data_IF_604270815773
#
_entry.id   IF_604270815773
#
_cell.length_a   1.000
_cell.length_b   1.000
_cell.length_c   1.000
_cell.angle_alpha   90.00
_cell.angle_beta   90.00
_cell.angle_gamma   90.00
#
_symmetry.space_group_name_H-M   'P 1'
#
loop_
_entity.id
_entity.type
_entity.pdbx_description
1 polymer ?
#
# COMPACT_ATOMS: atom_id res chain seq x y z
N UNK A 1 -24.91 -24.63 32.78
CA UNK A 1 -25.92 -24.58 31.78
C UNK A 1 -25.16 -25.34 30.89
N UNK A 2 -25.57 -26.05 29.43
CA UNK A 2 -25.11 -26.83 28.61
C UNK A 2 -24.47 -25.76 27.83
N UNK A 3 -23.48 -25.95 26.94
CA UNK A 3 -23.07 -25.71 25.93
C UNK A 3 -23.64 -24.96 24.98
N UNK A 4 -24.41 -25.78 24.68
CA UNK A 4 -24.94 -25.43 23.41
C UNK A 4 -26.46 -23.97 23.87
N UNK A 5 -26.67 -23.72 25.00
CA UNK A 5 -26.97 -22.65 25.24
C UNK A 5 -26.58 -21.37 25.29
N UNK A 6 -25.38 -21.72 26.06
CA UNK A 6 -24.42 -20.05 26.46
C UNK A 6 -23.81 -20.07 25.47
N UNK A 7 -24.21 -18.13 25.39
CA UNK A 7 -23.63 -17.07 24.57
C UNK A 7 -22.19 -17.14 24.02
N UNK A 8 -21.74 -17.28 22.74
CA UNK A 8 -20.55 -17.12 22.02
C UNK A 8 -20.44 -15.89 23.11
N UNK A 9 -18.77 -15.68 23.15
CA UNK A 9 -18.06 -14.55 23.48
C UNK A 9 -18.15 -13.61 22.45
N UNK A 10 -19.50 -12.39 22.26
CA UNK A 10 -19.75 -11.13 21.17
C UNK A 10 -18.69 -10.30 21.30
N UNK A 11 -17.46 -9.89 20.22
CA UNK A 11 -16.42 -9.10 20.46
C UNK A 11 -16.98 -7.91 19.40
N UNK A 12 -16.54 -6.74 19.61
CA UNK A 12 -17.10 -5.45 19.10
C UNK A 12 -16.78 -5.58 17.86
N UNK A 13 -15.67 -6.01 17.01
CA UNK A 13 -15.29 -6.46 15.97
C UNK A 13 -16.13 -7.23 14.91
N UNK A 14 -17.37 -8.00 15.48
CA UNK A 14 -18.15 -9.02 15.33
C UNK A 14 -19.73 -8.08 14.31
N UNK A 15 -19.50 -6.65 15.31
CA UNK A 15 -21.00 -6.00 14.30
C UNK A 15 -22.45 -6.83 14.72
N UNK A 16 -22.55 -7.52 15.97
CA UNK A 16 -23.84 -7.74 16.45
C UNK A 16 -24.72 -6.30 16.40
N UNK A 17 -25.87 -6.67 15.25
CA UNK A 17 -26.76 -5.88 16.15
C UNK A 17 -27.72 -6.31 17.04
N UNK A 18 -27.89 -5.54 18.19
CA UNK A 18 -29.17 -5.85 19.51
C UNK A 18 -28.17 -6.62 20.10
N UNK A 19 -26.95 -6.25 20.39
CA UNK A 19 -26.33 -6.79 21.76
C UNK A 19 -26.69 -6.97 22.50
N UNK A 20 -27.30 -5.78 23.05
CA UNK A 20 -27.93 -5.88 24.26
C UNK A 20 -29.49 -6.81 24.26
N UNK A 21 -30.28 -6.84 23.13
CA UNK A 21 -30.98 -7.93 23.27
C UNK A 21 -30.82 -9.28 23.16
N UNK A 22 -29.55 -9.84 22.98
CA UNK A 22 -28.69 -11.03 22.69
C UNK A 22 -28.61 -11.01 24.63
N UNK A 23 -28.14 -10.10 24.83
CA UNK A 23 -27.80 -10.57 26.49
C UNK A 23 -29.27 -10.14 27.43
N UNK A 24 -30.26 -9.75 27.01
CA UNK A 24 -31.91 -9.77 27.89
C UNK A 24 -32.17 -11.21 27.49
N UNK A 25 -32.29 -11.82 26.27
CA UNK A 25 -32.56 -13.11 26.29
C UNK A 25 -31.87 -13.88 26.59
N UNK A 26 -30.71 -13.88 26.92
CA UNK A 26 -29.69 -14.62 27.15
C UNK A 26 -30.13 -14.82 28.78
N UNK A 27 -30.11 -13.89 29.37
CA UNK A 27 -30.35 -13.84 30.81
C UNK A 27 -31.51 -14.47 30.93
N UNK A 28 -32.63 -14.37 30.19
CA UNK A 28 -34.39 -15.12 30.56
C UNK A 28 -33.61 -16.59 30.32
N UNK A 29 -32.96 -17.19 29.33
CA UNK A 29 -32.37 -18.50 29.36
C UNK A 29 -31.55 -19.01 30.82
N UNK A 30 -30.86 -18.27 31.15
CA UNK A 30 -30.06 -18.32 32.62
C UNK A 30 -31.34 -18.39 33.88
N UNK A 31 -32.13 -17.31 33.93
CA UNK A 31 -32.81 -17.87 34.81
C UNK A 31 -34.04 -19.15 34.86
N UNK A 32 -34.43 -19.21 33.11
CA UNK A 32 -35.21 -20.62 33.33
C UNK A 32 -34.44 -21.65 33.28
N UNK A 33 -33.34 -21.53 32.85
CA UNK A 33 -32.09 -22.90 33.65
C UNK A 33 -32.16 -23.22 35.11
N UNK A 34 -31.62 -21.69 35.63
CA UNK A 34 -31.81 -21.73 37.59
C UNK A 34 -32.96 -22.28 37.95
N UNK A 35 -33.88 -21.82 37.25
CA UNK A 35 -35.56 -22.78 38.06
C UNK A 35 -35.59 -24.13 38.00
N UNK A 36 -35.06 -24.71 36.89
CA UNK A 36 -35.12 -26.54 36.55
C UNK A 36 -33.77 -27.19 37.76
N UNK A 37 -32.90 -25.84 38.60
CA UNK A 37 -32.45 -26.81 39.13
C UNK A 37 -32.61 -26.39 40.55
N UNK A 38 -33.42 -25.70 40.66
CA UNK A 38 -33.76 -25.03 41.88
C UNK A 38 -34.59 -25.89 42.94
N UNK A 39 -34.96 -27.33 42.66
CA UNK A 39 -35.37 -28.25 43.98
C UNK A 39 -34.55 -29.32 43.44
N UNK A 40 -34.08 -30.37 44.54
CA UNK A 40 -33.59 -31.63 43.88
C UNK A 40 -34.21 -32.54 43.35
N UNK A 41 -35.48 -32.23 42.78
CA UNK A 41 -36.03 -33.22 42.08
C UNK A 41 -36.13 -32.61 40.84
N UNK A 42 -36.27 -31.58 40.80
CA UNK A 42 -36.26 -30.97 39.10
C UNK A 42 -34.57 -31.28 39.16
N UNK A 43 -33.78 -31.14 39.54
CA UNK A 43 -32.40 -31.40 38.86
C UNK A 43 -31.73 -32.68 38.74
N UNK A 44 -32.56 -33.84 39.43
CA UNK A 44 -32.60 -34.84 38.92
C UNK A 44 -33.31 -35.52 37.79
N UNK A 45 -34.55 -34.78 38.02
CA UNK A 45 -35.07 -35.14 36.06
C UNK A 45 -34.19 -34.37 35.15
N UNK A 46 -33.70 -33.77 35.08
CA UNK A 46 -33.16 -32.84 34.44
C UNK A 46 -32.07 -33.87 34.08
N UNK A 47 -31.36 -34.22 35.05
CA UNK A 47 -30.41 -35.21 34.72
C UNK A 47 -30.25 -36.47 34.14
N UNK A 48 -31.83 -36.77 34.41
CA UNK A 48 -32.12 -37.92 34.05
C UNK A 48 -32.19 -37.83 32.52
N UNK A 49 -32.77 -36.46 31.95
CA UNK A 49 -33.12 -36.19 30.67
C UNK A 49 -32.02 -36.04 29.47
N UNK A 50 -30.86 -36.70 29.15
CA UNK A 50 -29.43 -36.60 28.81
C UNK A 50 -29.90 -36.14 27.17
N UNK A 51 -31.12 -36.35 26.89
CA UNK A 51 -31.29 -36.05 25.46
C UNK A 51 -31.47 -34.31 25.29
N UNK A 52 -32.15 -33.93 26.24
CA UNK A 52 -32.53 -32.34 27.26
C UNK A 52 -30.97 -32.11 26.66
N UNK A 53 -29.95 -32.53 28.15
CA UNK A 53 -28.48 -31.63 27.88
C UNK A 53 -27.90 -31.74 26.59
N UNK A 54 -27.97 -32.63 25.65
CA UNK A 54 -26.96 -33.31 24.91
C UNK A 54 -27.77 -31.67 23.71
N UNK A 55 -28.65 -31.25 23.61
CA UNK A 55 -29.44 -30.34 22.51
C UNK A 55 -30.46 -30.34 22.35
N UNK A 56 -31.60 -30.92 22.89
CA UNK A 56 -33.06 -30.97 22.55
C UNK A 56 -33.37 -29.72 23.74
N UNK A 57 -32.94 -29.29 24.96
CA UNK A 57 -33.44 -28.78 25.80
C UNK A 57 -33.36 -27.17 25.28
N UNK A 58 -34.82 -26.32 25.19
CA UNK A 58 -35.26 -25.19 24.78
C UNK A 58 -35.61 -24.26 25.68
N UNK A 59 -35.17 -23.34 26.36
CA UNK A 59 -35.60 -22.68 27.17
C UNK A 59 -36.32 -21.56 26.76
N UNK A 60 -36.05 -20.64 25.68
CA UNK A 60 -36.85 -20.03 25.07
C UNK A 60 -38.06 -20.40 24.43
N UNK A 61 -38.58 -19.29 24.55
CA UNK A 61 -40.23 -19.47 23.72
C UNK A 61 -39.45 -19.70 22.46
N UNK A 62 -40.58 -20.29 21.20
CA UNK A 62 -40.73 -20.40 19.68
C UNK A 62 -39.85 -18.82 19.16
N UNK A 63 -40.94 -17.52 19.69
CA UNK A 63 -40.88 -16.21 18.87
C UNK A 63 -39.34 -15.81 19.24
N UNK A 64 -38.91 -15.86 21.00
CA UNK A 64 -37.57 -15.65 21.22
C UNK A 64 -36.17 -16.15 20.78
N UNK A 65 -36.55 -17.67 20.54
CA UNK A 65 -35.35 -18.40 19.93
C UNK A 65 -35.42 -18.05 18.65
N UNK A 66 -36.94 -17.66 17.49
CA UNK A 66 -36.23 -17.32 16.37
C UNK A 66 -35.99 -15.54 15.81
N UNK A 67 -36.05 -14.87 17.05
CA UNK A 67 -35.38 -13.30 17.09
C UNK A 67 -33.89 -13.83 17.80
N UNK A 68 -33.43 -14.55 18.53
CA UNK A 68 -32.52 -15.09 18.98
C UNK A 68 -31.35 -15.75 17.46
N UNK A 69 -31.48 -16.40 16.91
CA UNK A 69 -31.39 -17.13 15.68
C UNK A 69 -31.25 -15.69 14.53
N UNK A 70 -32.18 -15.11 14.99
CA UNK A 70 -32.07 -14.04 13.77
C UNK A 70 -30.61 -12.80 13.91
N UNK A 71 -30.74 -12.51 15.40
CA UNK A 71 -30.20 -11.44 15.79
C UNK A 71 -28.42 -12.13 15.79
N UNK A 72 -28.64 -13.47 15.99
CA UNK A 72 -26.99 -14.02 15.68
C UNK A 72 -26.53 -14.36 14.12
N UNK A 73 -27.63 -14.15 13.42
CA UNK A 73 -26.91 -14.53 12.06
C UNK A 73 -26.77 -13.40 11.25
N UNK A 74 -27.16 -12.19 11.93
CA UNK A 74 -26.73 -10.80 11.45
C UNK A 74 -25.42 -10.24 11.65
N UNK A 75 -24.75 -10.76 12.81
CA UNK A 75 -23.29 -10.44 13.44
C UNK A 75 -22.77 -11.39 12.40
N UNK A 76 -21.18 -10.76 12.34
CA UNK A 76 -19.80 -11.69 12.10
C UNK A 76 -19.43 -12.58 12.63
N UNK A 77 -19.90 -13.76 13.11
CA UNK A 77 -20.08 -15.02 13.84
C UNK A 77 -18.53 -15.81 13.32
N UNK A 78 -18.91 -15.62 11.87
CA UNK A 78 -17.13 -16.13 11.46
C UNK A 78 -16.16 -15.69 11.77
N UNK A 79 -16.14 -14.43 11.72
CA UNK A 79 -14.84 -12.91 11.84
C UNK A 79 -14.16 -13.65 13.23
N UNK A 80 -12.79 -14.21 12.91
CA UNK A 80 -11.96 -14.56 14.41
C UNK A 80 -10.93 -12.67 14.67
N UNK A 81 -10.45 -13.14 15.65
CA UNK A 81 -9.80 -11.62 16.15
C UNK A 81 -8.35 -12.24 15.33
N UNK A 82 -8.09 -13.11 14.73
CA UNK A 82 -6.68 -12.89 14.15
C UNK A 82 -7.28 -12.47 12.38
N UNK A 83 -8.68 -12.91 12.36
CA UNK A 83 -9.09 -12.12 11.02
C UNK A 83 -9.35 -10.23 11.19
N UNK A 84 -9.80 -9.49 12.17
CA UNK A 84 -9.30 -8.41 12.20
C UNK A 84 -8.45 -8.35 12.30
N UNK A 85 -7.44 -8.52 12.81
CA UNK A 85 -5.84 -8.17 13.00
C UNK A 85 -5.35 -7.86 11.79
N UNK A 86 -5.59 -8.98 10.90
CA UNK A 86 -5.01 -9.22 9.55
C UNK A 86 -5.65 -8.11 8.60
N UNK A 87 -6.83 -8.49 8.77
CA UNK A 87 -8.35 -7.27 7.89
C UNK A 87 -7.44 -5.83 8.02
N UNK A 88 -7.02 -5.52 9.30
CA UNK A 88 -6.07 -4.02 9.83
C UNK A 88 -5.34 -3.75 9.02
N UNK A 89 -4.04 -4.94 9.10
CA UNK A 89 -2.72 -4.66 8.66
C UNK A 89 -2.88 -4.47 6.86
N UNK A 90 -3.84 -5.58 6.59
CA UNK A 90 -4.22 -5.95 5.11
C UNK A 90 -4.49 -4.83 4.86
N UNK A 91 -5.86 -3.49 5.53
CA UNK A 91 -6.04 -2.77 4.77
C UNK A 91 -4.97 -0.85 4.45
N UNK A 92 -4.16 -1.01 5.96
CA UNK A 92 -3.25 -0.57 5.85
C UNK A 92 -2.25 -0.50 4.41
N UNK A 93 -1.89 -1.65 4.49
CA UNK A 93 -0.48 -2.22 3.56
C UNK A 93 -1.49 -1.79 1.69
N UNK A 94 -2.82 -2.31 1.34
CA UNK A 94 -2.99 -2.41 0.23
C UNK A 94 -3.84 -1.13 0.10
N UNK A 95 -4.72 -0.62 1.19
CA UNK A 95 -5.43 0.38 0.64
C UNK A 95 -6.82 -0.36 1.47
N UNK A 96 -7.82 0.40 1.37
CA UNK A 96 -9.26 0.31 2.21
C UNK A 96 -9.87 -1.18 1.30
N UNK A 97 -10.22 -0.68 -0.35
CA UNK A 97 -10.55 -0.77 -1.50
C UNK A 97 -10.52 -2.16 -1.81
N UNK A 98 -9.12 -2.67 -1.59
CA UNK A 98 -8.08 -3.74 -2.19
C UNK A 98 -8.45 -5.28 -1.74
N UNK A 99 -9.86 -5.16 -2.24
CA UNK A 99 -10.79 -6.51 -1.39
C UNK A 99 -9.75 -7.72 -1.58
N UNK A 100 -9.64 -7.81 -3.08
CA UNK A 100 -8.65 -9.44 -3.23
C UNK A 100 -7.24 -9.29 -2.82
N UNK A 101 -6.69 -8.54 -2.78
CA UNK A 101 -5.09 -8.53 -1.75
C UNK A 101 -5.27 -8.81 -0.33
N UNK A 102 -6.42 -8.17 -0.06
CA UNK A 102 -6.80 -8.06 1.52
C UNK A 102 -7.25 -9.25 2.33
N UNK A 103 -7.88 -9.85 1.07
CA UNK A 103 -8.87 -11.66 1.11
C UNK A 103 -7.51 -12.36 1.25
N UNK A 104 -6.34 -12.39 0.15
CA UNK A 104 -5.21 -12.86 0.04
C UNK A 104 -4.52 -13.21 1.89
N UNK A 105 -4.12 -11.87 2.38
CA UNK A 105 -3.79 -11.48 3.36
C UNK A 105 -4.40 -12.45 4.72
N UNK A 106 -5.55 -12.59 4.61
CA UNK A 106 -6.35 -13.31 5.20
C UNK A 106 -5.90 -14.81 5.91
N UNK A 107 -4.61 -15.17 5.70
CA UNK A 107 -4.52 -16.84 6.44
C UNK A 107 -4.31 -17.16 7.78
N UNK A 108 -4.61 -18.35 8.04
CA UNK A 108 -4.10 -18.42 9.12
C UNK A 108 -4.96 -20.25 9.33
N UNK A 109 -5.53 -20.26 10.43
CA UNK A 109 -5.86 -21.56 11.00
C UNK A 109 -7.54 -21.54 10.86
N UNK A 110 -8.03 -20.56 10.27
CA UNK A 110 -9.51 -19.89 10.20
C UNK A 110 -9.84 -20.25 8.81
N UNK A 111 -10.74 -20.32 8.01
CA UNK A 111 -11.25 -20.37 6.28
C UNK A 111 -11.08 -19.57 6.35
N UNK A 112 -10.28 -19.62 4.58
CA UNK A 112 -9.83 -17.99 4.19
C UNK A 112 -11.41 -17.51 3.72
N UNK A 113 -11.28 -16.27 4.06
CA UNK A 113 -12.50 -15.25 3.32
C UNK A 113 -12.37 -15.24 1.94
N UNK A 114 -13.82 -15.00 1.59
CA UNK A 114 -13.87 -14.78 0.28
C UNK A 114 -13.42 -13.44 -0.22
N UNK A 115 -13.13 -12.70 -1.05
CA UNK A 115 -13.28 -10.98 -1.36
C UNK A 115 -14.50 -10.45 -1.32
N UNK A 116 -15.52 -11.55 -1.87
CA UNK A 116 -17.17 -10.77 -1.47
C UNK A 116 -17.31 -10.73 0.02
N UNK A 117 -17.15 -11.47 0.76
CA UNK A 117 -17.26 -11.60 2.06
C UNK A 117 -16.40 -10.15 2.99
N UNK A 118 -15.25 -10.43 2.39
CA UNK A 118 -14.44 -9.19 3.15
C UNK A 118 -15.26 -7.69 2.67
N UNK A 119 -15.42 -7.63 1.55
CA UNK A 119 -15.88 -6.15 1.15
C UNK A 119 -17.51 -6.05 1.95
N UNK A 120 -18.22 -6.90 2.13
CA UNK A 120 -19.16 -7.10 3.06
C UNK A 120 -19.08 -6.60 4.60
N UNK A 121 -17.83 -6.65 5.11
CA UNK A 121 -17.66 -6.83 6.37
C UNK A 121 -17.13 -5.10 6.50
N UNK A 122 -16.18 -4.81 5.22
CA UNK A 122 -15.53 -3.54 5.08
C UNK A 122 -16.58 -2.46 5.14
N UNK A 123 -17.58 -2.84 4.38
CA UNK A 123 -18.54 -1.94 4.29
C UNK A 123 -19.22 -2.08 5.61
N UNK A 124 -19.43 -2.64 6.27
CA UNK A 124 -20.13 -2.64 8.05
C UNK A 124 -18.69 -1.48 8.59
N UNK A 125 -17.62 -2.27 8.98
CA UNK A 125 -16.20 -2.38 9.51
C UNK A 125 -16.16 -0.36 9.31
N UNK A 126 -16.37 -0.04 8.59
CA UNK A 126 -16.49 1.32 8.10
C UNK A 126 -17.16 2.64 8.49
N UNK A 127 -18.49 2.13 7.96
CA UNK A 127 -19.71 3.04 8.76
C UNK A 127 -20.21 3.00 9.49
N UNK A 128 -19.92 1.79 10.44
CA UNK A 128 -19.84 1.42 11.75
C UNK A 128 -19.10 1.44 12.79
N UNK A 129 -17.71 1.48 12.67
CA UNK A 129 -17.29 1.15 13.30
C UNK A 129 -16.87 2.72 14.66
N UNK A 130 -17.31 3.60 14.19
CA UNK A 130 -16.89 4.89 15.21
C UNK A 130 -18.06 4.81 16.02
N UNK A 131 -19.30 3.93 15.61
CA UNK A 131 -20.34 4.01 16.79
C UNK A 131 -20.12 2.97 17.62
N UNK A 132 -19.09 1.44 17.17
CA UNK A 132 -18.83 0.48 18.21
C UNK A 132 -18.04 0.41 18.83
N UNK A 133 -16.86 1.23 18.23
CA UNK A 133 -15.55 1.20 19.44
C UNK A 133 -15.33 2.07 20.01
N UNK A 134 -14.29 2.35 21.08
CA UNK A 134 -14.09 3.21 21.87
C UNK A 134 -13.64 4.35 21.44
N UNK A 135 -14.18 5.61 21.16
CA UNK A 135 -13.34 6.55 20.14
C UNK A 135 -12.27 6.69 20.23
N UNK A 136 -11.31 6.35 21.67
CA UNK A 136 -9.73 6.41 21.32
C UNK A 136 -8.99 5.13 20.21
N UNK A 137 -9.54 4.13 20.45
CA UNK A 137 -9.02 3.27 19.95
C UNK A 137 -10.12 3.26 18.42
N UNK A 138 -11.14 3.78 17.95
CA UNK A 138 -11.05 4.37 16.68
C UNK A 138 -10.38 5.24 15.82
N UNK A 139 -9.98 6.27 16.60
CA UNK A 139 -8.88 6.96 15.74
C UNK A 139 -7.68 6.44 15.71
N UNK A 140 -7.18 5.52 16.57
CA UNK A 140 -5.97 4.77 16.49
C UNK A 140 -5.95 3.70 15.24
N UNK A 141 -7.03 3.49 15.05
CA UNK A 141 -7.63 2.58 13.79
C UNK A 141 -7.33 3.08 12.45
N UNK A 142 -8.34 3.84 12.93
CA UNK A 142 -8.30 4.94 11.02
C UNK A 142 -7.16 5.91 10.86
N UNK A 143 -6.49 6.39 11.60
CA UNK A 143 -5.17 6.83 11.48
C UNK A 143 -3.70 6.08 10.85
N UNK A 144 -4.29 4.88 11.51
CA UNK A 144 -3.00 3.53 11.23
C UNK A 144 -3.47 3.43 9.74
N UNK A 145 -4.93 3.11 9.26
CA UNK A 145 -5.31 3.27 7.70
C UNK A 145 -5.21 3.97 6.92
N UNK A 146 -5.13 5.30 7.35
CA UNK A 146 -4.80 6.36 6.39
C UNK A 146 -3.59 6.55 6.39
N UNK A 147 -2.61 6.60 7.38
CA UNK A 147 -1.13 6.42 7.28
C UNK A 147 -0.50 5.42 6.40
N UNK A 148 -1.60 4.23 6.27
CA UNK A 148 -0.62 3.35 5.48
C UNK A 148 -1.41 3.58 3.90
N UNK A 149 -2.44 3.92 3.63
CA UNK A 149 -2.99 4.61 2.13
C UNK A 149 -2.07 6.00 1.74
N UNK A 150 -1.57 6.52 2.83
CA UNK A 150 -0.57 7.95 2.18
C UNK A 150 0.62 7.41 1.77
N UNK A 151 1.43 6.11 2.84
CA UNK A 151 2.29 6.00 2.64
C UNK A 151 2.20 5.00 0.71
N UNK A 152 1.04 4.40 0.89
CA UNK A 152 1.01 3.70 -0.72
C UNK A 152 0.37 4.41 -1.61
N UNK A 153 0.35 5.72 -2.07
CA UNK A 153 -0.12 7.17 -2.56
C UNK A 153 1.06 7.18 -3.31
N UNK A 154 2.26 8.08 -2.10
CA UNK A 154 3.27 8.27 -1.78
C UNK A 154 4.68 7.13 -2.67
N UNK A 155 4.35 5.91 -2.76
CA UNK A 155 4.76 4.77 -3.45
C UNK A 155 4.70 4.76 -4.36
N UNK A 156 3.15 4.91 -4.56
CA UNK A 156 2.71 4.82 -6.44
C UNK A 156 3.55 6.10 -7.16
N UNK A 157 3.29 7.39 -6.67
CA UNK A 157 3.60 8.05 -7.22
C UNK A 157 5.00 8.56 -7.10
N UNK A 158 5.98 7.58 -6.66
CA UNK A 158 7.69 7.36 -6.79
C UNK A 158 7.77 6.34 -7.67
N UNK A 159 7.13 5.42 -7.66
CA UNK A 159 7.31 4.57 -8.82
C UNK A 159 6.53 5.12 -10.33
N UNK A 160 5.82 5.75 -10.39
CA UNK A 160 5.76 6.84 -11.69
C UNK A 160 6.08 7.34 -12.12
N UNK A 161 7.45 8.52 -11.06
CA UNK A 161 8.14 9.75 -11.59
C UNK A 161 9.39 8.65 -11.53
N UNK A 162 9.78 7.34 -11.24
CA UNK A 162 10.95 6.60 -11.34
C UNK A 162 10.46 6.04 -13.10
N UNK A 163 9.45 5.58 -13.28
CA UNK A 163 9.23 5.38 -14.89
C UNK A 163 9.69 6.20 -15.79
N UNK A 164 9.38 7.30 -15.68
CA UNK A 164 9.11 8.45 -16.44
C UNK A 164 11.02 8.77 -16.51
N UNK A 165 11.43 9.03 -15.26
CA UNK A 165 13.09 8.89 -15.62
C UNK A 165 13.60 8.21 -16.12
N UNK A 166 13.61 6.70 -15.94
CA UNK A 166 13.85 5.77 -16.51
C UNK A 166 13.43 5.65 -18.11
N UNK A 167 12.59 6.35 -18.44
CA UNK A 167 11.77 6.40 -19.71
C UNK A 167 13.17 7.34 -20.93
N UNK A 168 13.56 8.42 -19.91
CA UNK A 168 14.44 8.95 -20.55
C UNK A 168 15.49 8.77 -21.10
N UNK A 169 15.92 7.63 -20.50
CA UNK A 169 16.70 6.93 -21.26
C UNK A 169 16.87 5.53 -22.13
N UNK A 170 15.48 5.87 -22.21
CA UNK A 170 15.12 4.55 -23.09
C UNK A 170 16.64 3.77 -24.19
N UNK A 171 16.88 4.78 -25.30
CA UNK A 171 17.48 4.29 -26.00
C UNK A 171 19.21 4.42 -25.72
N UNK A 172 19.36 4.78 -24.56
CA UNK A 172 20.84 4.56 -24.53
C UNK A 172 20.62 4.62 -22.60
N UNK A 173 20.39 3.29 -22.18
CA UNK A 173 20.12 3.03 -20.61
C UNK A 173 21.56 3.24 -20.51
N UNK A 174 22.87 3.44 -20.89
CA UNK A 174 23.88 3.87 -20.15
C UNK A 174 24.25 5.23 -19.67
N UNK A 175 23.53 6.06 -20.01
CA UNK A 175 23.32 7.58 -20.22
C UNK A 175 22.60 7.76 -18.58
N UNK A 176 21.59 6.96 -18.15
CA UNK A 176 21.21 6.97 -16.91
C UNK A 176 22.08 6.44 -16.23
N UNK A 177 22.91 7.70 -15.05
CA UNK A 177 23.66 8.05 -14.27
C UNK A 177 23.09 9.30 -13.17
N UNK A 178 23.03 8.72 -12.13
CA UNK A 178 22.77 9.92 -10.70
C UNK A 178 23.84 11.40 -10.87
N UNK A 179 23.70 11.96 -10.65
CA UNK A 179 24.72 13.13 -10.91
C UNK A 179 24.87 13.13 -9.64
N UNK A 180 24.16 13.13 -8.17
CA UNK A 180 24.30 13.44 -6.81
C UNK A 180 24.44 11.99 -5.90
N UNK A 181 24.50 11.20 -6.62
CA UNK A 181 24.35 9.94 -5.91
C UNK A 181 25.53 8.96 -5.90
N UNK A 182 26.63 9.92 -4.70
CA UNK A 182 27.85 9.44 -4.27
C UNK A 182 29.04 10.20 -3.72
N UNK A 183 29.50 10.74 -2.89
CA UNK A 183 30.75 10.96 -2.17
C UNK A 183 31.95 10.09 -2.30
N UNK A 184 31.67 9.00 -3.17
CA UNK A 184 32.46 7.60 -3.41
C UNK A 184 33.37 8.45 -4.19
N UNK A 185 33.86 9.64 -4.88
CA UNK A 185 33.96 9.98 -6.37
C UNK A 185 36.33 9.95 -5.62
N UNK A 186 36.40 8.67 -5.57
CA UNK A 186 37.45 7.85 -5.16
C UNK A 186 38.08 6.53 -4.85
N UNK A 187 37.26 5.74 -5.13
CA UNK A 187 37.72 4.33 -5.11
C UNK A 187 38.23 4.29 -6.31
N UNK A 188 38.94 3.37 -7.04
CA UNK A 188 39.58 2.87 -8.16
C UNK A 188 38.78 1.87 -8.57
N UNK A 189 38.00 2.70 -10.07
CA UNK A 189 37.29 1.81 -10.50
C UNK A 189 38.32 0.92 -11.84
N UNK A 190 38.04 -0.36 -11.39
CA UNK A 190 38.95 -1.20 -11.89
C UNK A 190 38.62 -1.79 -13.38
N UNK A 191 39.46 -1.81 -15.01
CA UNK A 191 38.42 -2.15 -15.82
C UNK A 191 37.69 -3.37 -15.99
N UNK A 192 36.62 -3.30 -16.50
CA UNK A 192 35.87 -4.97 -16.96
C UNK A 192 34.83 -5.05 -15.99
N UNK A 193 34.84 -4.34 -14.43
CA UNK A 193 33.61 -4.44 -13.53
C UNK A 193 32.67 -3.55 -13.52
N UNK A 194 31.57 -4.09 -13.49
CA UNK A 194 30.54 -3.00 -13.57
C UNK A 194 30.70 -2.13 -12.38
N UNK A 195 30.40 -0.68 -12.85
CA UNK A 195 30.65 0.44 -11.81
C UNK A 195 29.28 0.54 -11.13
N UNK A 196 29.62 1.19 -9.92
CA UNK A 196 28.22 1.45 -9.36
C UNK A 196 27.04 1.82 -9.82
N UNK A 197 27.26 3.18 -10.91
CA UNK A 197 26.25 3.42 -11.87
C UNK A 197 25.40 2.19 -12.62
N UNK A 198 26.14 1.48 -12.84
CA UNK A 198 25.56 0.44 -13.52
C UNK A 198 24.91 -0.55 -12.64
N UNK A 199 25.08 -0.68 -11.43
CA UNK A 199 24.24 -1.44 -10.42
C UNK A 199 23.02 -0.53 -10.28
N UNK A 200 23.25 0.74 -10.31
CA UNK A 200 22.25 1.30 -9.45
C UNK A 200 21.11 1.60 -10.58
N UNK A 201 21.44 1.32 -11.92
CA UNK A 201 20.72 1.84 -13.14
C UNK A 201 19.77 0.66 -13.60
N UNK A 202 20.56 -1.03 -13.39
CA UNK A 202 20.05 -1.95 -13.11
C UNK A 202 18.78 -2.30 -12.35
N UNK A 203 19.05 -1.76 -10.84
CA UNK A 203 18.14 -2.19 -10.18
C UNK A 203 16.77 -1.33 -10.35
N UNK A 204 16.82 0.51 -10.86
CA UNK A 204 15.87 1.06 -11.03
C UNK A 204 14.98 0.22 -12.09
N UNK A 205 15.94 -0.28 -13.46
CA UNK A 205 15.01 -0.74 -14.70
C UNK A 205 13.96 -2.19 -13.86
N UNK A 206 15.49 -3.09 -12.77
CA UNK A 206 14.26 -4.26 -12.60
C UNK A 206 13.02 -3.93 -11.46
N UNK A 207 13.22 -2.57 -10.83
CA UNK A 207 11.68 -1.78 -10.21
C UNK A 207 10.98 -1.70 -11.08
N UNK A 208 11.43 -0.72 -11.97
CA UNK A 208 10.41 -0.73 -13.19
C UNK A 208 9.58 -2.33 -14.21
N UNK A 209 10.37 -3.12 -14.32
CA UNK A 209 9.63 -3.80 -14.62
C UNK A 209 8.80 -5.11 -13.55
N UNK A 210 9.73 -5.21 -12.30
CA UNK A 210 9.06 -5.81 -11.57
C UNK A 210 7.82 -5.20 -10.50
N UNK A 211 8.16 -3.99 -10.49
CA UNK A 211 6.78 -3.33 -9.55
C UNK A 211 7.40 -3.31 -8.77
N UNK A 212 7.15 -2.20 -7.21
CA UNK A 212 7.42 -1.83 -6.36
C UNK A 212 7.18 -3.00 -5.33
N UNK A 213 7.63 -3.34 -4.26
CA UNK A 213 7.49 -4.19 -3.03
C UNK A 213 7.69 -5.92 -3.51
N UNK A 214 8.24 -6.09 -5.27
CA UNK A 214 8.56 -7.73 -5.35
C UNK A 214 10.59 -8.04 -5.13
N UNK A 215 10.73 -7.23 -3.89
CA UNK A 215 11.98 -7.12 -4.10
C UNK A 215 13.16 -9.11 -3.80
N UNK A 216 11.99 -10.15 -3.72
CA UNK A 216 12.67 -10.82 -3.95
C UNK A 216 12.47 -11.20 -5.16
N UNK A 217 11.60 -11.05 -6.10
CA UNK A 217 11.88 -11.34 -7.83
C UNK A 217 13.14 -10.14 -8.44
N UNK A 218 13.16 -8.94 -7.56
CA UNK A 218 14.46 -8.21 -7.86
C UNK A 218 15.85 -8.66 -7.97
N UNK A 219 15.68 -9.22 -6.83
CA UNK A 219 17.30 -10.10 -6.07
C UNK A 219 17.65 -11.11 -7.04
N UNK A 220 16.45 -11.91 -7.11
CA UNK A 220 17.00 -12.86 -7.89
C UNK A 220 17.39 -12.33 -9.63
N UNK A 221 16.59 -11.38 -10.39
CA UNK A 221 16.72 -11.56 -11.12
C UNK A 221 18.38 -10.98 -11.41
N UNK A 222 18.71 -9.99 -10.26
CA UNK A 222 19.76 -9.15 -10.54
C UNK A 222 21.19 -9.82 -9.84
N UNK A 223 21.01 -11.30 -9.09
CA UNK A 223 21.76 -12.37 -9.18
C UNK A 223 22.17 -13.22 -10.35
N UNK A 224 20.84 -13.05 -11.11
CA UNK A 224 20.75 -14.22 -12.39
C UNK A 224 21.99 -12.93 -13.59
N UNK A 225 22.28 -12.16 -13.53
CA UNK A 225 22.94 -11.16 -14.41
C UNK A 225 24.35 -11.92 -14.29
N UNK A 226 25.45 -12.01 -15.68
CA UNK A 226 26.51 -11.99 -15.49
C UNK A 226 27.74 -11.11 -15.40
N UNK A 227 27.05 -9.87 -15.59
CA UNK A 227 27.75 -8.47 -15.22
C UNK A 227 28.36 -8.24 -13.81
N UNK A 228 27.32 -8.82 -13.32
CA UNK A 228 27.52 -8.79 -11.70
C UNK A 228 27.68 -10.50 -10.54
N UNK A 229 28.40 -11.06 -11.31
CA UNK A 229 28.34 -12.41 -10.59
C UNK A 229 29.59 -11.96 -9.47
N UNK A 230 30.24 -11.16 -9.43
CA UNK A 230 31.57 -10.65 -8.67
C UNK A 230 31.37 -9.73 -7.69
N UNK A 231 30.24 -9.24 -7.70
CA UNK A 231 29.80 -7.90 -6.75
C UNK A 231 29.10 -9.20 -5.43
N UNK A 232 30.14 -9.35 -4.97
CA UNK A 232 29.51 -9.67 -3.56
C UNK A 232 28.18 -9.33 -2.44
N UNK A 233 29.05 -7.62 -2.32
CA UNK A 233 28.30 -7.00 -1.56
C UNK A 233 26.52 -7.10 -2.34
N UNK A 234 26.43 -7.10 -3.61
CA UNK A 234 25.09 -7.13 -3.72
C UNK A 234 24.44 -8.55 -3.33
N UNK A 235 25.43 -9.13 -3.78
CA UNK A 235 24.77 -10.80 -3.82
C UNK A 235 24.32 -11.30 -2.16
N UNK A 236 25.37 -10.51 -1.56
CA UNK A 236 25.38 -10.76 0.18
C UNK A 236 23.72 -10.38 0.87
N UNK A 237 23.11 -9.15 -0.30
CA UNK A 237 22.06 -8.66 0.80
C UNK A 237 20.67 -9.24 0.62
N UNK A 238 19.89 -9.65 1.45
CA UNK A 238 18.66 -9.85 1.70
C UNK A 238 17.98 -8.93 1.10
N UNK A 239 16.72 -9.65 0.57
CA UNK A 239 15.55 -8.68 0.07
C UNK A 239 15.03 -7.46 0.44
N UNK A 240 15.32 -7.25 1.76
CA UNK A 240 14.62 -6.02 2.27
C UNK A 240 15.57 -5.08 2.19
N UNK A 241 16.76 -5.50 2.49
CA UNK A 241 18.22 -4.58 2.14
C UNK A 241 18.11 -4.10 0.80
N UNK A 242 18.01 -5.08 -0.32
CA UNK A 242 17.81 -4.40 -1.57
C UNK A 242 16.33 -3.65 -1.52
N UNK A 243 15.63 -3.54 -1.25
CA UNK A 243 14.35 -3.00 -1.30
C UNK A 243 14.76 -1.43 -0.65
N UNK A 244 15.28 -1.44 0.67
CA UNK A 244 15.34 -0.46 0.82
C UNK A 244 16.91 0.67 0.34
N UNK A 245 17.76 -0.37 -0.95
CA UNK A 245 18.65 0.63 -1.56
C UNK A 245 17.51 0.54 -2.88
N UNK A 246 16.97 0.02 -3.50
CA UNK A 246 15.55 0.40 -4.60
C UNK A 246 15.11 1.78 -4.13
N UNK A 247 14.64 1.79 -2.99
CA UNK A 247 13.75 2.67 -2.68
C UNK A 247 14.40 3.88 -2.05
N UNK A 248 15.53 4.11 -1.82
CA UNK A 248 16.47 5.05 -2.11
C UNK A 248 16.80 5.86 -3.71
N UNK A 249 17.35 4.82 -4.12
CA UNK A 249 17.45 5.13 -5.62
C UNK A 249 15.93 5.78 -6.07
N UNK A 250 15.04 5.08 -5.90
CA UNK A 250 13.65 5.73 -6.35
C UNK A 250 13.50 7.55 -6.35
N UNK A 251 13.77 7.76 -5.30
CA UNK A 251 14.20 8.69 -4.30
C UNK A 251 14.66 9.99 -4.77
N UNK A 252 16.08 9.40 -5.39
CA UNK A 252 17.16 9.86 -6.28
C UNK A 252 16.38 10.37 -7.08
N UNK A 253 15.68 8.92 -8.24
CA UNK A 253 15.56 8.89 -9.04
C UNK A 253 14.25 10.45 -9.67
N UNK A 254 13.33 10.44 -8.75
CA UNK A 254 12.44 11.62 -8.85
C UNK A 254 13.06 12.84 -8.63
N UNK A 255 13.95 13.26 -7.55
CA UNK A 255 14.70 14.27 -7.67
C UNK A 255 15.62 15.10 -9.18
N UNK A 256 16.20 13.84 -9.65
CA UNK A 256 16.87 14.06 -10.76
C UNK A 256 16.18 14.35 -11.77
N UNK A 257 14.81 14.01 -11.78
CA UNK A 257 13.87 14.42 -12.72
C UNK A 257 13.68 15.62 -12.88
N UNK A 258 13.08 15.92 -11.58
CA UNK A 258 12.56 17.17 -11.06
C UNK A 258 12.89 18.22 -11.61
N UNK A 259 14.64 17.98 -11.29
CA UNK A 259 15.59 19.06 -11.72
C UNK A 259 16.02 18.66 -13.17
N UNK A 260 15.77 17.82 -14.20
CA UNK A 260 15.92 17.77 -15.19
C UNK A 260 14.72 18.92 -16.45
N UNK A 261 13.37 17.99 -15.71
CA UNK A 261 11.99 18.78 -16.02
C UNK A 261 12.75 20.43 -15.61
N UNK A 262 13.02 21.06 -14.24
CA UNK A 262 13.46 22.79 -14.80
C UNK A 262 13.97 23.37 -14.93
N UNK A 263 15.62 22.56 -15.39
CA UNK A 263 16.13 22.85 -16.38
C UNK A 263 15.91 22.85 -17.89
N UNK A 264 14.80 22.20 -18.25
CA UNK A 264 14.46 21.65 -19.47
C UNK A 264 13.15 23.20 -19.88
N UNK A 265 12.43 23.33 -18.84
CA UNK A 265 11.54 24.69 -18.76
C UNK A 265 12.56 26.10 -18.58
N UNK A 266 13.23 25.98 -17.95
CA UNK A 266 14.15 27.34 -18.16
C UNK A 266 14.89 27.54 -19.30
N UNK A 267 15.49 26.24 -20.26
CA UNK A 267 16.01 26.54 -21.17
C UNK A 267 14.92 27.14 -22.53
N UNK A 268 13.89 26.10 -22.50
CA UNK A 268 12.83 26.49 -22.95
C UNK A 268 12.55 28.14 -22.78
N UNK A 269 12.24 28.63 -22.06
CA UNK A 269 11.88 29.77 -21.39
C UNK A 269 13.19 30.83 -21.66
N UNK A 270 14.26 30.57 -21.49
CA UNK A 270 15.61 31.10 -22.24
C UNK A 270 15.34 31.49 -24.06
N UNK A 271 15.17 30.41 -24.33
CA UNK A 271 15.34 30.34 -26.15
C UNK A 271 13.59 30.72 -26.83
N UNK A 272 12.48 30.97 -25.75
CA UNK A 272 11.49 32.12 -26.54
C UNK A 272 11.64 33.55 -25.99
N UNK A 273 12.75 33.82 -25.04
CA UNK A 273 12.47 34.70 -24.53
C UNK A 273 13.51 35.01 -25.99
N UNK A 274 14.58 34.61 -25.96
CA UNK A 274 15.41 35.30 -27.83
C UNK A 274 15.09 35.25 -28.75
N UNK A 275 13.91 34.42 -28.88
CA UNK A 275 13.52 34.63 -29.96
C UNK A 275 12.37 35.48 -30.44
N UNK A 276 11.59 35.90 -28.66
CA UNK A 276 11.00 37.07 -28.91
C UNK A 276 11.84 38.45 -29.03
N UNK A 277 13.00 38.43 -28.44
CA UNK A 277 14.19 39.53 -28.37
C UNK A 277 14.15 39.50 -29.85
N UNK A 278 14.32 38.67 -30.82
CA UNK A 278 14.97 38.65 -32.41
C UNK A 278 13.64 39.50 -32.89
N UNK A 279 12.27 38.66 -32.65
CA UNK A 279 11.36 39.22 -33.34
C UNK A 279 11.19 41.09 -32.98
N UNK A 280 11.48 41.39 -31.71
CA UNK A 280 11.32 42.85 -31.33
C UNK A 280 12.35 43.84 -31.86
N UNK A 281 13.27 43.22 -32.53
CA UNK A 281 14.97 43.80 -32.89
C UNK A 281 14.54 44.79 -34.16
N UNK A 282 14.73 46.33 -33.48
CA UNK A 282 14.42 47.35 -34.49
C UNK A 282 14.48 46.98 -36.11
N UNK A 283 13.47 47.40 -36.66
CA UNK A 283 12.89 47.05 -37.62
C UNK A 283 13.17 48.86 -38.88
N UNK A 284 13.64 48.65 -40.08
CA UNK A 284 13.76 49.88 -40.42
C UNK A 284 12.82 50.55 -40.63
N UNK A 285 11.96 51.86 -39.99
CA UNK A 285 10.89 52.29 -40.76
C UNK A 285 10.35 53.03 -41.80
N UNK A 286 10.93 52.74 -42.96
CA UNK A 286 11.16 52.90 -44.34
C UNK A 286 10.55 51.23 -45.08
N UNK A 287 11.31 50.06 -44.54
CA UNK A 287 11.52 48.94 -45.19
C UNK A 287 10.99 48.00 -44.90
N UNK A 288 10.76 48.19 -43.02
CA UNK A 288 10.31 46.94 -42.51
C UNK A 288 10.90 45.97 -42.04
N UNK A 289 12.00 45.72 -42.95
CA UNK A 289 13.05 44.61 -42.36
C UNK A 289 14.06 44.75 -41.60
N UNK A 290 14.19 43.66 -40.59
CA UNK A 290 14.98 43.86 -39.25
C UNK A 290 16.43 44.65 -39.90
N UNK A 291 16.67 45.15 -38.75
CA UNK A 291 18.25 46.11 -39.10
C UNK A 291 19.50 45.04 -39.15
N UNK A 292 19.87 44.41 -39.91
CA UNK A 292 20.80 43.20 -39.88
C UNK A 292 22.64 43.66 -39.28
N UNK A 293 22.76 43.13 -38.68
CA UNK A 293 24.14 43.62 -37.96
C UNK A 293 24.85 43.83 -38.77
N UNK A 294 26.06 44.80 -38.91
CA UNK A 294 26.70 45.91 -39.56
C UNK A 294 27.94 44.50 -39.75
N UNK A 295 28.15 44.12 -41.07
CA UNK A 295 29.16 43.51 -41.63
C UNK A 295 30.50 44.15 -40.63
N UNK A 296 31.21 42.11 -40.24
CA UNK A 296 32.71 43.02 -39.60
C UNK A 296 33.16 43.13 -40.93
N UNK A 297 33.79 44.48 -40.97
CA UNK A 297 34.74 44.92 -42.08
C UNK A 297 35.91 43.63 -41.60
N UNK A 298 36.16 43.11 -42.50
CA UNK A 298 37.52 42.29 -42.54
C UNK A 298 38.67 43.36 -42.59
N UNK A 299 39.36 43.76 -42.02
CA UNK A 299 40.47 43.95 -41.93
C UNK A 299 41.53 43.65 -43.38
N UNK A 300 41.90 44.11 -44.46
CA UNK A 300 42.46 43.78 -45.32
C UNK A 300 43.75 44.51 -44.98
N UNK A 301 45.10 44.10 -45.25
CA UNK A 301 46.28 44.47 -45.26
C UNK A 301 46.33 45.20 -46.35
N UNK A 302 46.91 46.29 -47.04
CA UNK A 302 46.98 46.78 -48.26
C UNK A 302 48.49 46.41 -48.30
N UNK A 303 48.74 45.18 -49.01
CA UNK A 303 50.03 44.95 -49.59
C UNK A 303 50.27 46.27 -51.39
N UNK A 304 51.14 46.66 -51.49
CA UNK A 304 51.39 47.84 -52.54
C UNK A 304 52.26 47.09 -53.58
N UNK A 305 52.57 47.30 -54.50
CA UNK A 305 52.83 46.49 -55.62
C UNK A 305 54.22 45.78 -55.74
#
# INVERSE_FOLDING_TARGET
MPAHLRLPKMDDFQFFEGRERLYQLHAVEEARFADLQSTPEKKAALAADHAALRGGLQLLDAKDQKEKETLMTRGFTTWTKQHYTLFLRASARHGRDAYDRIAADLYGKSPRKSAAEVARYAAVFWKRGASVFAPSDWDRISRAVEKGEKKLEEMDGLMAATRKFVELFARDPSDLQFRFASTAAGLPQFPGLPSRADEERVLLQLVCEHGYGNWRRIRADFRSRPEFQFDWFLRSLDAEAVGKRCEALMRAAEKEYAELERRHEAYVAAVNALAAARQGAPRDPETGKPLSQPERAYWRPRIAP
#
